data_IF_988026466015
#
_entry.id   IF_988026466015
#
_cell.length_a   1.000
_cell.length_b   1.000
_cell.length_c   1.000
_cell.angle_alpha   90.00
_cell.angle_beta   90.00
_cell.angle_gamma   90.00
#
_symmetry.space_group_name_H-M   'P 1'
#
loop_
_entity.id
_entity.type
_entity.pdbx_description
1 polymer ?
#
# COMPACT_ATOMS: atom_id res chain seq x y z
N UNK A 1 -20.30 -29.24 39.05
CA UNK A 1 -19.60 -27.96 39.26
C UNK A 1 -19.53 -27.24 38.02
N UNK A 2 -20.34 -26.03 38.34
CA UNK A 2 -20.41 -24.68 37.11
C UNK A 2 -19.29 -24.25 37.29
N UNK A 3 -18.68 -24.34 36.08
CA UNK A 3 -17.14 -22.82 36.20
C UNK A 3 -18.24 -22.03 35.83
N UNK A 4 -17.82 -20.56 36.59
CA UNK A 4 -18.40 -19.71 36.26
C UNK A 4 -17.62 -18.73 35.53
N UNK A 5 -18.64 -18.47 34.52
CA UNK A 5 -17.94 -18.14 32.95
C UNK A 5 -17.91 -16.28 33.10
N UNK A 6 -18.32 -16.20 34.03
CA UNK A 6 -17.99 -14.41 34.47
C UNK A 6 -16.60 -13.87 34.50
N UNK A 7 -15.68 -14.80 35.30
CA UNK A 7 -14.21 -14.61 35.88
C UNK A 7 -13.44 -14.74 34.28
N UNK A 8 -13.98 -15.81 33.71
CA UNK A 8 -13.04 -16.20 32.31
C UNK A 8 -13.48 -14.95 31.50
N UNK A 9 -14.74 -14.76 31.08
CA UNK A 9 -15.16 -13.70 30.46
C UNK A 9 -14.04 -12.36 30.72
N UNK A 10 -13.68 -11.92 32.00
CA UNK A 10 -13.27 -11.05 32.48
C UNK A 10 -11.73 -10.50 32.25
N UNK A 11 -11.25 -11.86 31.87
CA UNK A 11 -9.83 -12.34 32.23
C UNK A 11 -9.62 -12.39 30.57
N UNK A 12 -10.49 -13.12 29.64
CA UNK A 12 -10.59 -12.83 27.74
C UNK A 12 -10.60 -11.10 27.46
N UNK A 13 -11.40 -10.20 28.61
CA UNK A 13 -11.78 -8.72 27.99
C UNK A 13 -9.97 -8.56 28.49
N UNK A 14 -9.81 -8.58 29.76
CA UNK A 14 -8.73 -8.39 29.74
C UNK A 14 -7.23 -8.28 28.78
N UNK A 15 -7.45 -9.42 28.41
CA UNK A 15 -6.09 -9.89 27.47
C UNK A 15 -6.37 -9.22 25.95
N UNK A 16 -7.77 -9.31 25.74
CA UNK A 16 -7.78 -8.36 24.72
C UNK A 16 -7.54 -6.94 24.52
N UNK A 17 -8.12 -6.59 25.49
CA UNK A 17 -7.49 -5.42 25.60
C UNK A 17 -5.83 -4.56 25.79
N UNK A 18 -5.24 -5.54 26.11
CA UNK A 18 -3.88 -5.15 25.94
C UNK A 18 -3.41 -6.09 25.04
N UNK A 19 -4.20 -6.83 23.75
CA UNK A 19 -3.74 -7.59 22.38
C UNK A 19 -3.84 -6.46 21.69
N UNK A 20 -4.92 -5.57 21.61
CA UNK A 20 -5.89 -4.35 20.69
C UNK A 20 -4.51 -3.29 20.86
N UNK A 21 -3.91 -2.65 21.16
CA UNK A 21 -2.58 -1.81 21.07
C UNK A 21 -1.67 -2.67 20.04
N UNK A 22 -1.30 -3.32 20.55
CA UNK A 22 -0.14 -4.24 20.14
C UNK A 22 -0.79 -4.60 18.60
N UNK A 23 -1.57 -4.44 17.91
CA UNK A 23 -2.03 -5.20 16.95
C UNK A 23 -2.06 -3.70 15.87
N UNK A 24 -2.59 -2.63 16.76
CA UNK A 24 -2.57 -1.47 16.07
C UNK A 24 -1.09 -0.86 16.06
N UNK A 25 -0.14 -1.34 16.53
CA UNK A 25 1.12 -0.71 16.74
C UNK A 25 2.02 -1.25 15.77
N UNK A 26 1.28 -2.88 14.93
CA UNK A 26 1.55 -3.89 13.73
C UNK A 26 1.71 -3.33 13.23
N UNK A 27 -0.12 -3.33 12.90
CA UNK A 27 -0.28 -2.10 11.64
C UNK A 27 0.31 -0.85 11.05
N UNK A 28 0.20 -0.50 12.13
CA UNK A 28 1.13 1.02 11.73
C UNK A 28 2.55 0.89 11.15
N UNK A 29 3.44 0.06 12.06
CA UNK A 29 4.82 -0.39 11.64
C UNK A 29 4.66 -1.04 10.13
N UNK A 30 4.33 -1.96 9.80
CA UNK A 30 3.73 -2.78 8.60
C UNK A 30 3.26 -1.55 7.35
N UNK A 31 2.27 -1.14 7.58
CA UNK A 31 2.21 0.27 6.48
C UNK A 31 3.30 1.39 6.36
N UNK A 32 4.10 2.00 7.17
CA UNK A 32 5.41 2.29 7.10
C UNK A 32 6.64 1.86 6.25
N UNK A 33 6.63 0.55 6.80
CA UNK A 33 7.63 -0.46 5.71
C UNK A 33 7.13 -0.73 4.51
N UNK A 34 5.92 -0.69 4.42
CA UNK A 34 5.69 -0.55 2.64
C UNK A 34 5.36 0.60 1.89
N UNK A 35 5.37 1.86 2.89
CA UNK A 35 5.41 3.03 2.07
C UNK A 35 7.10 3.49 1.77
N UNK A 36 8.22 2.96 3.09
CA UNK A 36 9.44 2.95 3.16
C UNK A 36 10.02 1.77 1.85
N UNK A 37 9.86 0.48 1.45
CA UNK A 37 9.91 0.04 -0.03
C UNK A 37 9.55 0.86 -0.79
N UNK A 38 8.28 1.45 -1.32
CA UNK A 38 7.99 1.94 -2.11
C UNK A 38 8.36 3.20 -2.86
N UNK A 39 9.16 3.67 -1.72
CA UNK A 39 10.52 5.59 -1.49
C UNK A 39 11.50 5.03 -2.23
N UNK A 40 11.82 3.82 -1.27
CA UNK A 40 13.45 3.29 -2.03
C UNK A 40 13.10 3.20 -3.21
N UNK A 41 12.94 2.08 -4.32
CA UNK A 41 12.03 1.60 -5.11
C UNK A 41 11.83 3.04 -5.95
N UNK A 42 11.12 3.74 -5.71
CA UNK A 42 11.08 5.07 -6.45
C UNK A 42 12.92 5.73 -6.90
N UNK A 43 13.20 6.03 -5.29
CA UNK A 43 14.95 6.76 -5.23
C UNK A 43 15.64 6.13 -6.35
N UNK A 44 15.50 4.66 -5.81
CA UNK A 44 16.29 3.68 -6.91
C UNK A 44 16.35 3.78 -8.39
N UNK A 45 15.08 3.94 -9.02
CA UNK A 45 15.00 4.07 -10.07
C UNK A 45 15.59 5.35 -10.64
N UNK A 46 15.54 6.22 -10.02
CA UNK A 46 15.36 7.83 -10.30
C UNK A 46 14.89 8.54 -10.46
N UNK A 47 13.65 8.01 -9.56
CA UNK A 47 12.84 8.85 -10.53
C UNK A 47 12.53 9.63 -8.17
N UNK A 48 13.17 10.90 -8.45
CA UNK A 48 12.99 11.80 -7.00
C UNK A 48 11.96 12.69 -6.80
N UNK A 49 11.00 12.75 -7.68
CA UNK A 49 10.06 14.04 -8.20
C UNK A 49 8.50 12.94 -8.48
N UNK A 50 7.37 13.61 -8.37
CA UNK A 50 5.86 12.99 -8.07
C UNK A 50 5.95 13.80 -9.53
N UNK A 51 5.77 12.97 -10.54
CA UNK A 51 5.36 14.03 -11.97
C UNK A 51 4.09 14.67 -12.07
N UNK A 52 3.25 14.31 -11.35
CA UNK A 52 1.99 14.90 -11.30
C UNK A 52 2.21 16.30 -10.45
N UNK A 53 2.27 16.29 -9.16
CA UNK A 53 2.50 17.18 -8.37
C UNK A 53 4.00 18.12 -8.28
N UNK A 54 4.77 17.53 -8.94
CA UNK A 54 6.35 18.52 -8.80
C UNK A 54 7.09 18.45 -7.61
N UNK A 55 6.34 17.54 -6.54
CA UNK A 55 7.37 17.84 -5.37
C UNK A 55 7.93 16.69 -5.20
N UNK A 56 9.34 16.82 -4.22
CA UNK A 56 10.37 15.48 -4.19
C UNK A 56 8.88 14.44 -3.24
N UNK A 57 9.87 13.67 -3.12
CA UNK A 57 9.12 12.43 -2.65
C UNK A 57 10.35 12.66 -0.97
N UNK A 58 9.55 12.82 -0.37
CA UNK A 58 10.08 12.44 1.49
C UNK A 58 9.35 11.52 2.38
N UNK A 59 10.15 10.81 3.02
CA UNK A 59 10.02 10.13 4.45
C UNK A 59 8.52 10.12 5.01
N UNK A 60 8.14 9.28 4.92
CA UNK A 60 6.17 9.46 5.54
C UNK A 60 5.56 9.32 4.23
N UNK A 61 5.76 10.22 2.95
CA UNK A 61 4.77 10.09 1.64
C UNK A 61 4.20 8.39 1.64
N UNK A 62 2.66 8.78 1.40
CA UNK A 62 2.07 7.71 0.97
C UNK A 62 2.33 7.94 -0.74
N UNK A 63 3.40 6.77 -1.05
CA UNK A 63 3.28 6.40 -2.36
C UNK A 63 2.64 5.11 -3.17
N UNK A 64 2.27 5.48 -4.67
CA UNK A 64 1.73 4.42 -5.13
C UNK A 64 2.61 4.06 -6.17
N UNK A 65 3.04 3.06 -6.82
CA UNK A 65 3.98 2.40 -7.89
C UNK A 65 2.69 2.19 -9.05
N UNK A 66 2.94 2.32 -10.32
CA UNK A 66 1.99 1.45 -11.38
C UNK A 66 3.09 0.84 -12.03
N UNK A 67 2.42 -0.18 -12.85
CA UNK A 67 3.50 -1.26 -13.95
C UNK A 67 2.55 -0.36 -15.32
N UNK A 68 3.53 -0.28 -16.26
CA UNK A 68 2.66 0.14 -17.57
C UNK A 68 3.43 -0.42 -18.48
N UNK A 69 2.95 -1.48 -18.93
CA UNK A 69 3.19 -2.48 -20.04
C UNK A 69 4.27 -1.68 -21.18
N UNK A 70 4.86 -2.58 -21.68
CA UNK A 70 5.56 -2.45 -23.12
C UNK A 70 4.76 -2.35 -24.35
N UNK A 71 4.66 -1.45 -24.97
CA UNK A 71 3.63 -2.04 -26.61
C UNK A 71 4.74 -2.72 -27.38
N UNK A 72 5.19 -3.00 -27.32
CA UNK A 72 6.55 -4.03 -27.97
C UNK A 72 7.11 -5.02 -27.42
N UNK A 73 7.39 -5.19 -25.75
CA UNK A 73 7.36 -6.27 -24.73
C UNK A 73 6.16 -6.47 -23.82
N UNK A 74 5.39 -7.88 -24.24
CA UNK A 74 4.24 -7.53 -22.96
C UNK A 74 4.93 -8.28 -21.39
N UNK A 75 6.41 -8.70 -21.68
CA UNK A 75 6.96 -9.16 -20.54
C UNK A 75 7.61 -7.94 -19.75
N UNK A 76 7.89 -6.58 -20.75
CA UNK A 76 8.54 -5.41 -20.25
C UNK A 76 7.78 -4.76 -19.37
N UNK A 77 7.74 -4.32 -18.43
CA UNK A 77 7.05 -3.28 -17.77
C UNK A 77 8.12 -1.99 -17.05
N UNK A 78 7.58 -0.65 -17.20
CA UNK A 78 8.00 0.77 -16.84
C UNK A 78 7.09 0.67 -15.45
N UNK A 79 8.10 1.24 -14.14
CA UNK A 79 7.96 1.45 -13.13
C UNK A 79 7.40 3.24 -12.81
N UNK A 80 6.28 3.42 -12.65
CA UNK A 80 5.92 5.17 -12.17
C UNK A 80 5.51 5.62 -11.10
N UNK A 81 6.47 6.03 -10.33
CA UNK A 81 6.14 6.57 -8.68
C UNK A 81 5.14 7.93 -8.80
N UNK A 82 3.99 7.77 -7.66
CA UNK A 82 3.31 9.31 -7.76
C UNK A 82 3.41 8.78 -6.06
N UNK A 83 2.68 10.15 -5.35
CA UNK A 83 2.14 10.56 -4.30
C UNK A 83 0.68 9.90 -4.98
N UNK A 84 0.21 9.19 -4.06
CA UNK A 84 -1.42 8.21 -3.93
C UNK A 84 -2.16 8.99 -3.56
N UNK A 85 -2.55 10.58 -3.17
CA UNK A 85 -3.21 11.66 -3.32
C UNK A 85 -3.12 11.96 -4.83
N UNK A 86 -2.06 12.04 -5.74
CA UNK A 86 -2.11 12.56 -7.06
C UNK A 86 -2.54 11.34 -7.96
N UNK A 87 -2.33 10.19 -7.76
CA UNK A 87 -2.86 8.98 -8.78
C UNK A 87 -3.91 9.30 -8.68
N UNK A 88 -4.38 8.78 -7.35
CA UNK A 88 -6.22 9.08 -7.04
C UNK A 88 -6.71 9.97 -7.70
N UNK A 89 -6.39 11.18 -7.43
CA UNK A 89 -7.34 12.18 -8.33
C UNK A 89 -7.17 12.29 -9.43
N UNK A 90 -5.90 11.79 -10.62
CA UNK A 90 -5.68 11.36 -11.88
C UNK A 90 -6.99 10.61 -12.15
N UNK A 91 -6.74 9.45 -11.03
CA UNK A 91 -8.18 8.37 -11.91
C UNK A 91 -9.36 8.64 -11.47
N UNK A 92 -9.91 8.80 -10.36
CA UNK A 92 -11.18 9.33 -10.02
C UNK A 92 -11.45 10.85 -10.40
N UNK A 93 -10.62 11.70 -10.20
CA UNK A 93 -11.44 12.63 -10.69
C UNK A 93 -10.89 13.55 -11.96
N UNK A 94 -9.70 13.22 -12.74
CA UNK A 94 -9.54 13.64 -14.08
C UNK A 94 -10.78 14.04 -14.47
N UNK A 95 -10.72 14.87 -15.37
CA UNK A 95 -11.87 14.84 -16.78
C UNK A 95 -11.00 14.72 -18.27
N UNK A 96 -11.23 13.62 -18.48
CA UNK A 96 -10.55 13.14 -20.05
C UNK A 96 -10.48 11.82 -20.06
N UNK A 97 -10.36 11.18 -21.59
CA UNK A 97 -10.26 10.20 -21.72
C UNK A 97 -8.99 8.97 -21.29
N UNK A 98 -8.39 9.58 -20.49
CA UNK A 98 -6.59 9.30 -19.93
C UNK A 98 -6.71 8.78 -18.53
N UNK A 99 -7.52 8.91 -18.02
CA UNK A 99 -7.82 8.79 -16.91
C UNK A 99 -7.46 7.34 -16.34
N UNK A 100 -7.42 6.06 -17.42
CA UNK A 100 -6.68 4.79 -17.13
C UNK A 100 -5.69 4.98 -17.93
N UNK A 101 -5.13 5.52 -18.46
CA UNK A 101 -3.57 5.66 -18.91
C UNK A 101 -2.52 6.44 -17.55
N UNK A 102 -1.40 5.84 -17.66
CA UNK A 102 -0.27 6.73 -16.98
C UNK A 102 -0.10 7.71 -17.06
N UNK A 103 0.13 8.90 -16.12
CA UNK A 103 0.42 10.14 -16.45
C UNK A 103 2.01 10.69 -16.91
N UNK A 104 2.84 10.00 -16.90
CA UNK A 104 4.27 9.94 -17.10
C UNK A 104 4.24 8.70 -18.65
N UNK A 105 3.71 8.24 -19.31
CA UNK A 105 3.97 7.61 -20.49
C UNK A 105 2.46 7.00 -21.25
N UNK A 106 1.26 7.72 -20.80
CA UNK A 106 -0.05 7.31 -21.51
C UNK A 106 0.03 5.84 -21.95
N UNK A 107 0.71 5.12 -21.05
CA UNK A 107 -0.09 3.67 -21.24
C UNK A 107 -0.69 3.10 -20.54
N UNK A 108 -1.48 1.98 -20.90
CA UNK A 108 -2.65 1.67 -19.66
C UNK A 108 -1.86 1.67 -18.23
N UNK A 109 -2.89 2.27 -17.64
CA UNK A 109 -2.51 2.06 -16.29
C UNK A 109 -3.05 0.56 -15.26
N UNK A 110 -2.16 0.32 -15.03
CA UNK A 110 -1.99 -0.51 -13.29
C UNK A 110 -1.71 -0.25 -11.94
N UNK A 111 -1.93 0.41 -11.44
CA UNK A 111 -1.90 0.29 -9.70
C UNK A 111 -1.48 -0.73 -9.30
N UNK A 112 -0.38 -1.23 -8.54
CA UNK A 112 0.19 -2.07 -8.15
C UNK A 112 1.05 -1.91 -6.65
N UNK A 113 0.57 -3.12 -5.66
CA UNK A 113 1.53 -2.86 -4.95
C UNK A 113 3.08 -3.80 -4.65
N UNK A 114 4.31 -2.89 -4.61
CA UNK A 114 5.19 -3.28 -5.08
C UNK A 114 5.64 -5.05 -4.18
N UNK A 115 6.03 -5.60 -5.38
CA UNK A 115 6.73 -7.29 -5.00
C UNK A 115 6.63 -7.84 -3.76
N UNK A 116 7.62 -6.65 -3.10
CA UNK A 116 8.30 -7.07 -2.21
C UNK A 116 7.50 -6.95 -0.60
N UNK A 117 6.72 -5.99 -0.57
CA UNK A 117 5.54 -5.76 0.24
C UNK A 117 3.92 -6.58 0.00
N UNK A 118 4.56 -7.81 -0.96
CA UNK A 118 3.23 -8.67 -1.18
C UNK A 118 3.78 -9.84 -0.74
N UNK A 119 5.92 -10.36 -0.66
CA UNK A 119 5.93 -11.33 0.04
C UNK A 119 5.86 -11.33 1.30
N UNK A 120 6.18 -9.83 1.95
CA UNK A 120 6.12 -9.74 3.37
C UNK A 120 4.65 -10.00 3.99
N UNK A 121 3.41 -9.16 2.92
CA UNK A 121 2.01 -9.60 3.40
C UNK A 121 1.81 -11.22 3.59
N UNK A 122 2.53 -11.90 2.52
CA UNK A 122 2.64 -13.49 2.50
C UNK A 122 2.62 -13.89 2.86
N UNK A 123 4.20 -13.49 3.94
CA UNK A 123 4.58 -14.34 5.33
C UNK A 123 3.97 -14.09 5.92
N UNK A 124 3.19 -12.72 6.56
CA UNK A 124 2.34 -12.14 7.38
C UNK A 124 1.24 -13.26 7.30
N UNK A 125 0.61 -13.58 6.41
CA UNK A 125 -0.86 -14.22 5.98
C UNK A 125 -0.61 -15.93 6.90
N UNK A 126 0.39 -16.37 6.73
CA UNK A 126 0.98 -17.63 6.86
C UNK A 126 0.67 -17.59 8.56
N UNK A 127 0.37 -16.50 9.23
CA UNK A 127 0.71 -16.81 10.78
C UNK A 127 -0.48 -16.17 11.12
N UNK A 128 -1.63 -15.64 10.18
CA UNK A 128 -2.61 -14.86 10.78
C UNK A 128 -2.71 -13.62 10.88
N UNK A 129 -1.28 -13.04 10.09
CA UNK A 129 -1.47 -11.63 10.99
C UNK A 129 -1.36 -10.47 9.47
N UNK A 130 -1.63 -11.17 8.72
CA UNK A 130 -1.71 -10.41 6.95
C UNK A 130 -3.28 -9.61 7.24
N UNK A 131 -2.51 -8.61 6.41
CA UNK A 131 -3.40 -7.27 5.86
C UNK A 131 -3.89 -7.37 4.46
N UNK A 132 -5.11 -7.30 4.62
CA UNK A 132 -5.92 -7.09 3.29
C UNK A 132 -5.68 -6.14 2.24
N UNK A 133 -5.14 -6.60 1.50
CA UNK A 133 -3.76 -5.54 0.33
C UNK A 133 -5.12 -4.93 -0.78
N UNK A 134 -6.55 -5.28 -0.81
CA UNK A 134 -7.63 -4.89 -1.70
C UNK A 134 -8.36 -3.62 -1.12
N UNK A 135 -8.53 -3.30 0.26
CA UNK A 135 -8.46 -2.19 1.16
C UNK A 135 -7.54 -1.15 1.52
N UNK A 136 -6.15 -1.44 1.70
CA UNK A 136 -4.84 -0.72 1.28
C UNK A 136 -4.80 0.10 0.02
N UNK A 137 -5.49 -0.19 -0.91
CA UNK A 137 -5.78 0.24 -2.16
C UNK A 137 -7.05 1.20 -2.10
N UNK A 138 -7.33 0.84 -1.48
CA UNK A 138 -8.87 1.77 -1.55
C UNK A 138 -9.27 2.63 0.11
N UNK A 139 -8.19 3.07 0.83
CA UNK A 139 -9.02 3.91 1.70
C UNK A 139 -8.63 5.42 1.36
N UNK A 140 -10.06 6.01 1.41
CA UNK A 140 -10.40 7.19 0.37
C UNK A 140 -10.08 7.99 1.62
#
# INVERSE_FOLDING_TARGET
MWIDGSLERKRVDLIVGKLNPIIEEIETNAMNEFGDITLNEALNSGQEICPICQLSYEEGDKLEMTKCADETDPNKYYNHFYHHRCINNWINRGQGENRDKCPTCLRKLEIMMHPKAVEINEKLNKIGMGFDLETMNTTV
#
